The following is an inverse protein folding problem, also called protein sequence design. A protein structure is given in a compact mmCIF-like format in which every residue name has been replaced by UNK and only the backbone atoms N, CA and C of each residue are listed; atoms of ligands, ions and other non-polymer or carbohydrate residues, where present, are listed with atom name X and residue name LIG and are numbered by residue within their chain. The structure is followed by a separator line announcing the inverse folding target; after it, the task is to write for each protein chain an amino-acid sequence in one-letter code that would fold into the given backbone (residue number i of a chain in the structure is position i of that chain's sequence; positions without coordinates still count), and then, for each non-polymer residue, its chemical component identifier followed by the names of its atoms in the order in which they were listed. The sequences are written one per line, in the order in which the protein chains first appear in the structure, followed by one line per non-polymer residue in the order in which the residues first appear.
data_IF_849108117984
#
_entry.id   IF_849108117984
#
_cell.length_a   1.000
_cell.length_b   1.000
_cell.length_c   1.000
_cell.angle_alpha   90.00
_cell.angle_beta   90.00
_cell.angle_gamma   90.00
#
_symmetry.space_group_name_H-M   'P 1'
#
loop_
_entity.id
_entity.type
_entity.pdbx_description
1 polymer ?
#
# COMPACT_ATOMS: atom_id res chain seq x y z
N UNK A 1 -11.21 -6.64 16.07
CA UNK A 1 -10.46 -5.19 16.13
C UNK A 1 -9.57 -5.37 15.02
N UNK A 2 -8.80 -6.22 14.77
CA UNK A 2 -8.05 -6.37 13.32
C UNK A 2 -8.80 -6.08 11.93
N UNK A 3 -10.01 -6.41 11.63
CA UNK A 3 -10.81 -6.16 10.42
C UNK A 3 -10.73 -4.63 10.84
N UNK A 4 -11.16 -3.84 11.17
CA UNK A 4 -11.44 -2.48 11.22
C UNK A 4 -9.85 -1.33 10.69
N UNK A 5 -9.07 -2.43 11.62
CA UNK A 5 -7.26 -2.11 11.16
C UNK A 5 -7.17 -2.10 9.36
N UNK A 6 -7.91 -3.13 8.85
CA UNK A 6 -7.68 -3.16 7.54
C UNK A 6 -8.44 -2.62 6.62
N UNK A 7 -9.93 -2.41 7.16
CA UNK A 7 -10.97 -1.23 6.21
C UNK A 7 -9.81 0.57 6.41
N UNK A 8 -9.67 1.18 7.40
CA UNK A 8 -8.79 2.05 7.57
C UNK A 8 -7.84 2.18 6.78
N UNK A 9 -6.74 1.07 6.71
CA UNK A 9 -5.48 0.94 6.27
C UNK A 9 -5.77 1.09 4.73
N UNK A 10 -6.71 0.33 4.20
CA UNK A 10 -7.33 0.28 2.91
C UNK A 10 -7.47 1.79 2.27
N UNK A 11 -8.76 2.13 3.46
CA UNK A 11 -8.97 3.77 2.69
C UNK A 11 -7.99 4.32 2.32
N UNK A 12 -7.40 4.48 3.72
CA UNK A 12 -6.23 5.61 3.81
C UNK A 12 -5.05 5.98 2.86
N UNK A 13 -4.98 4.46 2.17
CA UNK A 13 -3.90 4.35 1.21
C UNK A 13 -4.22 4.43 -0.61
N UNK A 14 -5.82 4.65 -0.22
CA UNK A 14 -6.83 4.60 -1.81
C UNK A 14 -6.75 6.02 -1.78
N UNK A 15 -6.92 7.14 -0.85
CA UNK A 15 -7.09 8.32 -0.96
C UNK A 15 -5.69 9.07 -0.96
N UNK A 16 -4.58 8.32 -0.58
CA UNK A 16 -3.08 8.67 -0.75
C UNK A 16 -2.87 8.45 -2.63
N UNK A 17 -3.15 7.11 -2.82
CA UNK A 17 -3.21 6.58 -4.01
C UNK A 17 -3.78 6.59 -5.19
N UNK A 18 -4.47 8.27 -5.47
CA UNK A 18 -5.36 8.86 -6.75
C UNK A 18 -5.43 7.51 -8.03
N UNK A 19 -6.44 7.27 -8.43
CA UNK A 19 -6.49 5.63 -9.62
C UNK A 19 -5.84 4.44 -9.42
N UNK A 20 -5.30 4.19 -8.35
CA UNK A 20 -4.95 3.26 -7.72
C UNK A 20 -5.80 2.48 -7.48
N UNK A 21 -6.02 0.67 -7.16
CA UNK A 21 -7.03 0.24 -6.35
C UNK A 21 -5.70 -0.50 -5.00
N UNK A 22 -5.87 -0.85 -4.11
CA UNK A 22 -5.36 -1.01 -3.00
C UNK A 22 -6.42 -2.32 -2.56
N UNK A 23 -6.15 -2.93 -1.74
CA UNK A 23 -6.05 -4.32 -0.89
C UNK A 23 -5.16 -5.08 -0.28
N UNK A 24 -5.77 -4.84 1.15
CA UNK A 24 -4.83 -5.33 2.60
C UNK A 24 -5.00 -6.41 3.03
N UNK A 25 -3.90 -7.25 2.86
CA UNK A 25 -4.24 -9.31 3.48
C UNK A 25 -3.41 -8.67 4.59
N UNK A 26 -4.07 -9.32 6.10
CA UNK A 26 -3.47 -9.23 7.24
C UNK A 26 -2.82 -10.97 7.08
N UNK A 27 -1.88 -10.56 7.36
CA UNK A 27 -0.62 -11.75 8.08
C UNK A 27 -0.51 -11.95 9.88
N UNK A 28 -0.81 -13.08 9.90
CA UNK A 28 -0.78 -13.76 11.59
C UNK A 28 -1.19 -12.22 12.30
N UNK A 29 -2.01 -11.18 11.97
CA UNK A 29 -2.30 -10.32 12.57
C UNK A 29 -1.63 -9.42 12.98
N UNK A 30 -0.28 -9.30 13.19
CA UNK A 30 1.01 -8.03 13.27
C UNK A 30 1.38 -7.86 11.87
N UNK A 31 1.16 -8.41 10.74
CA UNK A 31 1.99 -8.14 9.43
C UNK A 31 0.55 -7.70 8.45
N UNK A 32 1.06 -7.09 7.68
CA UNK A 32 0.23 -6.99 6.10
C UNK A 32 0.99 -6.81 4.94
N UNK A 33 0.07 -7.45 4.12
CA UNK A 33 1.04 -8.14 2.69
C UNK A 33 0.19 -6.77 1.48
N UNK A 34 0.12 -5.82 1.05
CA UNK A 34 -0.36 -4.44 0.04
C UNK A 34 -0.46 -4.57 -1.11
N UNK A 35 -1.52 -4.86 -1.95
CA UNK A 35 -1.18 -4.83 -2.92
C UNK A 35 -1.80 -4.01 -3.60
N UNK A 36 -1.00 -3.25 -4.96
CA UNK A 36 -1.55 -2.02 -5.64
C UNK A 36 -2.01 -1.77 -6.58
N UNK A 37 -3.11 -2.10 -7.56
CA UNK A 37 -3.60 -2.45 -8.43
C UNK A 37 -3.61 -1.23 -9.14
N UNK A 38 -3.00 -1.03 -10.87
CA UNK A 38 -2.92 0.25 -11.37
C UNK A 38 -3.93 0.16 -12.76
N UNK A 39 -5.38 0.09 -12.75
CA UNK A 39 -6.37 -0.13 -13.79
C UNK A 39 -5.64 0.58 -15.18
N UNK A 40 -5.53 1.56 -15.51
CA UNK A 40 -4.74 2.30 -16.50
C UNK A 40 -3.16 1.42 -17.12
N UNK A 41 -2.56 0.97 -15.84
CA UNK A 41 -1.38 0.54 -16.70
C UNK A 41 -1.44 -1.14 -16.67
N UNK A 42 -2.57 -2.04 -16.59
CA UNK A 42 -2.82 -2.80 -16.47
C UNK A 42 -1.78 -3.69 -15.33
N UNK A 43 -1.07 -3.07 -14.53
CA UNK A 43 -0.31 -3.64 -13.45
C UNK A 43 -0.74 -4.04 -12.17
N UNK A 44 -0.26 -4.76 -11.54
CA UNK A 44 -0.07 -4.91 -10.23
C UNK A 44 1.47 -4.80 -9.05
N UNK A 45 1.42 -3.81 -8.39
CA UNK A 45 2.70 -3.52 -7.51
C UNK A 45 1.81 -4.28 -5.87
N UNK A 46 3.31 -5.13 -5.40
CA UNK A 46 2.78 -6.19 -4.10
C UNK A 46 4.01 -5.77 -3.33
N UNK A 47 3.77 -5.65 -2.07
CA UNK A 47 4.80 -5.27 -0.78
C UNK A 47 4.38 -6.23 0.33
N UNK A 48 5.35 -7.13 0.83
CA UNK A 48 5.07 -7.62 2.10
C UNK A 48 5.87 -7.47 3.11
N UNK A 49 5.26 -8.14 4.61
CA UNK A 49 5.74 -8.16 5.58
C UNK A 49 5.41 -6.49 6.41
N UNK A 50 4.68 -5.57 6.08
CA UNK A 50 4.32 -4.04 6.49
C UNK A 50 3.97 -4.71 8.23
N UNK A 51 4.93 -4.23 8.91
CA UNK A 51 4.67 -3.96 10.29
C UNK A 51 3.55 -2.89 10.50
N UNK A 52 2.20 -3.22 11.15
CA UNK A 52 1.07 -2.97 11.40
C UNK A 52 1.19 -2.13 12.81
N UNK A 53 1.98 -2.29 13.51
CA UNK A 53 2.42 -1.82 14.96
C UNK A 53 3.05 -0.52 14.62
N UNK A 54 3.95 -0.04 13.58
CA UNK A 54 4.78 1.00 12.92
C UNK A 54 3.36 2.28 12.46
N UNK A 55 2.06 1.29 11.94
CA UNK A 55 1.13 1.88 11.47
C UNK A 55 0.21 2.54 12.67
N UNK A 56 0.52 3.50 13.62
CA UNK A 56 -0.11 3.95 14.67
C UNK A 56 -1.13 5.19 14.74
N UNK A 57 -0.85 6.03 13.31
CA UNK A 57 -1.50 7.02 13.19
C UNK A 57 -1.84 7.33 11.98
N UNK A 58 -2.12 8.26 10.92
CA UNK A 58 -2.34 9.20 9.76
C UNK A 58 -1.23 9.28 9.71
N UNK A 59 -0.27 9.35 9.78
CA UNK A 59 1.01 10.07 9.73
C UNK A 59 1.82 8.98 9.40
N UNK A 60 2.18 7.99 10.04
CA UNK A 60 3.02 6.95 9.74
C UNK A 60 2.23 5.95 8.56
N UNK A 61 0.70 5.99 8.53
CA UNK A 61 0.10 5.58 6.67
C UNK A 61 0.16 6.37 5.82
N UNK A 62 0.75 7.77 5.98
CA UNK A 62 1.26 8.67 4.66
C UNK A 62 2.70 8.62 4.17
N UNK A 63 3.29 8.02 5.38
CA UNK A 63 5.00 7.58 4.78
C UNK A 63 4.53 6.58 4.53
N UNK A 64 4.03 5.77 4.43
CA UNK A 64 4.01 4.24 3.64
C UNK A 64 3.79 4.56 2.50
N UNK A 65 2.23 5.20 2.34
CA UNK A 65 1.78 5.53 1.20
C UNK A 65 2.72 6.22 0.22
N UNK A 66 3.51 7.42 0.74
CA UNK A 66 4.55 7.87 -0.39
C UNK A 66 5.56 6.98 -0.51
N UNK A 67 6.04 6.04 0.38
CA UNK A 67 7.02 4.88 -0.33
C UNK A 67 6.74 3.78 -0.91
N UNK A 68 5.03 3.54 -0.94
CA UNK A 68 4.38 2.95 -1.86
C UNK A 68 4.58 3.55 -3.38
N UNK A 69 4.19 5.29 -3.41
CA UNK A 69 4.31 5.94 -4.72
C UNK A 69 5.26 5.67 -5.41
N UNK A 70 6.83 5.85 -4.36
CA UNK A 70 7.91 5.62 -4.57
C UNK A 70 8.55 4.87 -5.82
N UNK A 71 8.12 3.24 -4.80
CA UNK A 71 8.38 2.33 -5.31
C UNK A 71 7.62 1.67 -6.82
N UNK A 72 6.73 2.29 -6.98
CA UNK A 72 5.83 1.97 -8.11
C UNK A 72 6.59 2.69 -9.07
N UNK A 73 6.79 4.42 -9.05
CA UNK A 73 7.29 5.10 -9.72
C UNK A 73 8.98 4.74 -10.32
N UNK A 74 9.34 4.22 -9.43
CA UNK A 74 10.83 3.25 -9.80
C UNK A 74 10.43 2.10 -10.70
N UNK A 75 10.06 1.20 -10.19
CA UNK A 75 9.39 0.20 -10.96
C UNK A 75 8.83 0.91 -12.58
N UNK A 76 8.21 1.69 -12.70
CA UNK A 76 7.79 2.38 -14.27
C UNK A 76 9.01 3.21 -14.95
N UNK A 77 10.31 3.00 -14.20
CA UNK A 77 11.30 3.91 -14.77
C UNK A 77 12.55 2.98 -15.21
N UNK A 78 12.32 1.54 -15.11
CA UNK A 78 12.87 0.46 -15.37
C UNK A 78 12.81 0.25 -16.65
N UNK A 79 12.82 1.40 -18.19
CA UNK A 79 13.57 1.66 -19.34
C UNK A 79 15.06 2.32 -19.03
N UNK A 80 15.63 1.94 -18.62
CA UNK A 80 17.21 2.48 -18.90
C UNK A 80 17.52 1.78 -20.08
N UNK A 81 17.58 2.74 -20.97
CA UNK A 81 17.44 2.81 -22.35
C UNK A 81 19.03 3.07 -22.44
#
# INVERSE_FOLDING_TARGET
MHCWKKISLTEDLERSLPGHQVDCVLINGWTATIFVRQPELGSMFCTTGIDLAKLANSESVHELAEELVFEIDMSRGGKAG
#
